data_IF_798299067351
#
_entry.id   IF_798299067351
#
_cell.length_a   1.000
_cell.length_b   1.000
_cell.length_c   1.000
_cell.angle_alpha   90.00
_cell.angle_beta   90.00
_cell.angle_gamma   90.00
#
_symmetry.space_group_name_H-M   'P 1'
#
loop_
_entity.id
_entity.type
_entity.pdbx_description
1 polymer ?
#
# COMPACT_ATOMS: atom_id res chain seq x y z
N UNK A 1 76.21 10.83 8.50
CA UNK A 1 75.86 11.81 6.96
C UNK A 1 74.32 12.44 7.65
N UNK A 2 74.14 13.12 7.68
CA UNK A 2 72.55 13.91 7.47
C UNK A 2 71.83 13.31 7.02
N UNK A 3 70.47 12.25 7.55
CA UNK A 3 69.50 11.98 6.97
C UNK A 3 68.96 13.25 6.63
N UNK A 4 67.43 13.63 6.03
CA UNK A 4 66.30 14.57 5.86
C UNK A 4 65.21 13.23 6.18
N UNK A 5 64.95 13.71 7.55
CA UNK A 5 63.79 13.29 8.01
C UNK A 5 62.54 13.03 7.27
N UNK A 6 62.00 12.02 6.83
CA UNK A 6 60.58 11.98 6.63
C UNK A 6 59.55 12.69 6.87
N UNK A 7 58.39 12.76 6.54
CA UNK A 7 57.29 13.82 7.09
C UNK A 7 57.01 12.98 8.25
N UNK A 8 56.98 11.61 8.70
CA UNK A 8 56.54 10.82 9.56
C UNK A 8 57.77 10.23 9.98
N UNK A 9 58.91 10.60 10.17
CA UNK A 9 59.73 10.47 11.18
C UNK A 9 60.47 11.39 12.05
N UNK A 10 60.91 11.09 13.02
CA UNK A 10 61.57 11.67 13.69
C UNK A 10 63.27 11.72 13.57
N UNK A 11 63.86 12.75 13.62
CA UNK A 11 65.45 12.87 13.26
C UNK A 11 66.61 13.31 14.80
N UNK A 12 66.95 12.27 14.98
CA UNK A 12 67.93 12.36 16.69
C UNK A 12 69.25 12.03 16.18
N UNK A 13 70.15 11.97 17.06
CA UNK A 13 71.57 12.00 17.26
C UNK A 13 71.54 10.26 18.19
N UNK A 14 71.98 9.37 17.96
CA UNK A 14 72.39 8.22 18.49
C UNK A 14 73.73 8.39 19.46
N UNK A 15 73.52 7.45 19.98
CA UNK A 15 75.01 7.47 21.06
C UNK A 15 76.19 7.31 20.57
N UNK A 16 76.24 6.96 19.36
CA UNK A 16 77.55 7.01 18.60
C UNK A 16 77.93 8.21 17.95
N UNK A 17 77.04 9.72 18.23
CA UNK A 17 76.89 11.15 17.52
C UNK A 17 76.46 10.55 15.67
N UNK A 18 76.16 9.80 15.74
CA UNK A 18 74.78 9.42 14.12
C UNK A 18 73.93 10.02 14.01
N UNK A 19 73.84 11.21 13.00
CA UNK A 19 72.22 11.74 12.44
C UNK A 19 71.21 10.45 12.42
N UNK A 20 69.93 10.67 12.58
CA UNK A 20 69.52 8.72 12.28
C UNK A 20 68.05 9.49 12.41
N UNK A 21 67.49 9.08 11.30
CA UNK A 21 65.66 9.09 11.09
C UNK A 21 65.25 7.89 11.42
N UNK A 22 64.21 7.99 11.96
CA UNK A 22 63.26 6.92 12.84
C UNK A 22 61.71 7.26 12.59
N UNK A 23 60.69 6.54 12.82
CA UNK A 23 59.60 6.14 12.47
C UNK A 23 58.75 6.64 14.21
N UNK A 24 60.06 5.98 14.89
CA UNK A 24 59.59 6.58 16.03
C UNK A 24 60.64 7.36 17.14
N UNK A 25 60.20 8.06 18.30
CA UNK A 25 60.95 9.18 18.93
C UNK A 25 62.18 8.05 20.30
N UNK A 26 63.74 9.11 19.57
CA UNK A 26 64.81 8.42 20.35
C UNK A 26 64.88 7.18 20.75
N UNK A 27 64.89 6.00 19.72
CA UNK A 27 65.43 4.88 19.51
C UNK A 27 63.99 4.00 20.61
N UNK A 28 62.69 4.73 20.77
CA UNK A 28 61.93 3.77 21.52
C UNK A 28 61.24 2.89 20.42
N UNK A 29 60.66 1.42 21.19
CA UNK A 29 59.58 1.00 20.49
C UNK A 29 58.92 1.86 19.55
N UNK A 30 58.30 1.66 18.27
CA UNK A 30 57.63 1.97 17.57
C UNK A 30 55.97 1.22 18.47
N UNK A 31 55.13 1.74 18.74
CA UNK A 31 53.71 1.64 19.07
C UNK A 31 52.79 1.77 18.19
N UNK A 32 52.45 0.53 17.76
CA UNK A 32 51.08 -0.12 16.64
C UNK A 32 50.23 -0.02 17.33
N UNK A 33 48.95 0.30 16.84
CA UNK A 33 47.60 0.03 17.41
C UNK A 33 46.40 -0.12 16.39
N UNK A 34 45.08 -0.85 16.71
CA UNK A 34 43.54 -0.68 15.78
C UNK A 34 43.26 0.04 15.95
N UNK A 35 43.33 0.54 14.54
CA UNK A 35 42.17 1.80 14.72
C UNK A 35 40.62 1.49 13.91
N UNK A 36 39.14 1.85 14.15
CA UNK A 36 38.07 1.31 12.82
C UNK A 36 38.47 2.37 12.07
N UNK A 37 38.29 1.38 10.85
CA UNK A 37 38.14 2.12 9.62
C UNK A 37 36.85 1.93 8.69
N UNK A 38 35.54 1.25 9.40
CA UNK A 38 34.37 0.98 9.31
C UNK A 38 34.12 -0.28 8.93
N UNK A 39 32.62 -0.05 8.03
CA UNK A 39 32.03 -1.85 8.19
C UNK A 39 32.43 -2.55 6.67
N UNK A 40 32.30 -3.41 6.54
CA UNK A 40 31.76 -4.19 5.26
C UNK A 40 31.31 -3.52 4.14
N UNK A 41 31.31 -3.83 3.17
CA UNK A 41 30.97 -3.25 1.90
C UNK A 41 29.42 -4.16 2.15
N UNK A 42 28.97 -5.19 2.41
CA UNK A 42 28.01 -6.02 1.88
C UNK A 42 27.51 -7.12 3.71
N UNK A 43 26.37 -7.29 3.62
CA UNK A 43 26.02 -7.80 4.82
C UNK A 43 26.53 -9.50 4.54
N UNK A 44 26.53 -10.08 5.38
CA UNK A 44 26.87 -11.52 5.62
C UNK A 44 25.65 -12.24 5.86
N UNK A 45 26.17 -13.37 5.93
CA UNK A 45 24.79 -14.61 5.90
C UNK A 45 24.02 -14.33 7.18
N UNK A 46 24.39 -13.58 8.07
CA UNK A 46 24.02 -13.42 9.24
C UNK A 46 23.74 -11.82 9.48
N UNK A 47 23.08 -11.23 8.30
CA UNK A 47 22.72 -9.78 7.96
C UNK A 47 23.70 -9.04 8.75
N UNK A 48 24.53 -9.22 9.14
CA UNK A 48 25.41 -8.17 9.93
C UNK A 48 26.89 -7.58 8.98
N UNK A 49 27.26 -6.29 9.38
CA UNK A 49 28.60 -6.26 9.26
C UNK A 49 29.76 -6.40 9.76
N UNK A 50 31.20 -7.13 9.34
CA UNK A 50 31.80 -6.81 10.18
C UNK A 50 32.70 -5.62 10.40
N UNK A 51 33.48 -5.59 11.29
CA UNK A 51 34.38 -3.96 11.82
C UNK A 51 35.44 -4.38 10.88
N UNK A 52 35.91 -3.40 10.26
CA UNK A 52 37.09 -3.20 9.44
C UNK A 52 38.14 -2.63 10.53
N UNK A 53 39.26 -3.04 10.42
CA UNK A 53 40.06 -2.38 11.61
C UNK A 53 41.57 -2.62 10.93
N UNK A 54 42.46 -1.10 10.60
CA UNK A 54 43.52 -0.84 10.24
C UNK A 54 44.70 -0.66 11.56
N UNK A 55 46.03 -1.20 10.72
CA UNK A 55 46.92 -0.74 11.42
C UNK A 55 46.99 0.44 11.49
N UNK A 56 47.95 1.15 12.83
CA UNK A 56 48.17 2.49 12.84
C UNK A 56 49.30 2.75 13.93
N UNK A 57 50.28 3.73 13.54
CA UNK A 57 51.24 4.12 14.72
C UNK A 57 50.74 5.52 14.16
N UNK A 58 51.32 5.99 15.58
CA UNK A 58 51.50 8.18 15.19
C UNK A 58 52.91 8.60 15.05
N UNK A 59 52.61 9.08 14.14
CA UNK A 59 54.17 10.27 13.39
C UNK A 59 54.68 11.21 14.69
N UNK A 60 55.41 11.91 14.60
CA UNK A 60 56.12 12.82 15.17
C UNK A 60 54.80 14.46 15.82
N UNK A 61 53.99 14.19 14.58
CA UNK A 61 52.57 15.47 14.36
C UNK A 61 51.86 14.60 15.03
N UNK A 62 52.22 13.49 15.88
CA UNK A 62 50.53 12.92 16.33
C UNK A 62 49.64 12.32 15.20
N UNK A 63 49.59 12.46 13.57
CA UNK A 63 49.01 11.84 12.56
C UNK A 63 49.44 10.28 12.17
N UNK A 64 48.35 9.66 12.68
CA UNK A 64 47.98 8.31 12.28
C UNK A 64 48.23 8.05 10.48
N UNK A 65 49.63 7.34 10.70
CA UNK A 65 50.27 6.61 9.86
C UNK A 65 49.94 5.13 9.60
N UNK A 66 48.95 4.71 8.61
CA UNK A 66 48.47 3.14 8.00
C UNK A 66 49.80 2.41 7.76
N UNK A 67 49.61 1.22 8.49
CA UNK A 67 50.66 0.09 8.38
C UNK A 67 50.01 -0.89 7.97
N UNK A 68 50.82 -2.15 7.37
CA UNK A 68 50.36 -3.44 7.15
C UNK A 68 50.24 -3.97 8.78
N UNK A 69 48.63 -4.88 8.25
CA UNK A 69 48.65 -5.69 9.41
C UNK A 69 49.47 -6.55 10.13
N UNK A 70 50.30 -6.92 9.97
CA UNK A 70 51.55 -7.63 10.22
C UNK A 70 51.97 -6.82 11.54
N UNK A 71 51.97 -5.64 11.30
CA UNK A 71 52.63 -4.69 12.89
C UNK A 71 52.06 -4.96 14.06
N UNK A 72 50.61 -4.98 13.47
CA UNK A 72 49.96 -4.91 15.01
C UNK A 72 49.37 -6.93 15.71
N UNK A 73 50.30 -7.44 14.93
CA UNK A 73 50.00 -9.02 15.22
C UNK A 73 50.41 -9.41 17.04
N UNK A 74 51.11 -8.23 17.51
CA UNK A 74 51.48 -8.37 19.21
C UNK A 74 50.27 -7.40 20.12
N UNK A 75 49.56 -6.81 19.39
CA UNK A 75 48.61 -6.52 19.75
C UNK A 75 46.89 -6.97 19.93
N UNK A 76 46.31 -7.08 20.68
CA UNK A 76 44.75 -7.75 20.98
C UNK A 76 44.02 -6.74 19.87
N UNK A 77 43.72 -7.13 18.83
CA UNK A 77 42.40 -7.00 17.72
C UNK A 77 40.85 -6.56 18.40
N UNK A 78 40.77 -5.41 18.25
CA UNK A 78 39.52 -4.69 19.25
C UNK A 78 38.23 -5.47 18.58
N UNK A 79 37.59 -6.03 19.33
CA UNK A 79 36.63 -7.10 19.70
C UNK A 79 35.49 -6.58 18.26
N UNK A 80 35.40 -8.14 17.34
CA UNK A 80 34.83 -8.47 15.89
C UNK A 80 33.20 -8.10 16.35
N UNK A 81 32.50 -7.49 17.44
CA UNK A 81 31.46 -7.09 16.82
C UNK A 81 30.60 -7.28 15.60
N UNK A 82 29.79 -7.85 15.23
CA UNK A 82 29.37 -7.04 13.81
C UNK A 82 28.23 -6.37 14.15
N UNK A 83 27.72 -5.43 13.26
CA UNK A 83 26.51 -4.35 13.51
C UNK A 83 25.84 -5.23 12.46
N UNK A 84 24.31 -4.84 12.90
CA UNK A 84 23.21 -5.66 11.79
C UNK A 84 23.27 -4.88 10.90
N UNK A 85 22.54 -5.01 9.34
CA UNK A 85 22.36 -4.47 8.30
C UNK A 85 21.08 -3.76 8.50
N UNK A 86 20.52 -2.44 9.12
CA UNK A 86 19.42 -2.42 9.43
C UNK A 86 18.98 -1.24 8.19
N UNK A 87 17.71 -1.48 8.03
CA UNK A 87 16.82 -0.76 7.00
C UNK A 87 15.83 -0.53 7.24
N UNK A 88 14.66 0.61 7.49
CA UNK A 88 13.36 0.22 7.09
C UNK A 88 12.60 -0.35 5.92
N UNK A 89 11.13 -0.86 6.45
CA UNK A 89 10.39 -1.55 5.45
C UNK A 89 10.30 -0.59 4.39
N UNK A 90 10.28 -1.50 2.73
CA UNK A 90 9.71 -1.06 1.40
C UNK A 90 8.59 -0.75 1.42
N UNK A 91 8.21 0.08 1.39
CA UNK A 91 6.45 -0.11 1.29
C UNK A 91 5.92 1.11 -0.45
N UNK A 92 4.90 0.05 -1.01
CA UNK A 92 4.32 -0.03 -1.72
C UNK A 92 3.05 1.03 -1.74
N UNK A 93 2.72 2.03 -2.64
CA UNK A 93 1.12 2.49 -3.03
C UNK A 93 0.51 1.64 -2.96
N UNK A 94 -0.80 2.36 -1.96
CA UNK A 94 -2.24 0.91 -2.15
C UNK A 94 -2.92 0.31 -3.34
N UNK A 95 -3.27 -0.42 -3.33
CA UNK A 95 -3.67 -0.97 -4.54
C UNK A 95 -5.42 -0.19 -4.89
N UNK A 96 -5.94 -0.92 -5.83
CA UNK A 96 -7.28 -0.70 -5.73
C UNK A 96 -8.17 -1.03 -4.53
N UNK A 97 -9.04 -0.15 -4.12
CA UNK A 97 -10.06 -0.75 -3.11
C UNK A 97 -10.97 -2.24 -3.68
N UNK A 98 -11.12 -3.09 -2.79
CA UNK A 98 -12.43 -4.02 -3.46
C UNK A 98 -13.51 -3.72 -3.97
N UNK A 99 -14.10 -2.39 -3.52
CA UNK A 99 -15.40 -1.94 -3.72
C UNK A 99 -15.12 -0.50 -4.14
N UNK A 100 -16.50 0.05 -4.73
CA UNK A 100 -16.24 1.02 -5.23
C UNK A 100 -16.95 1.81 -3.96
N UNK A 101 -17.76 1.06 -3.54
CA UNK A 101 -18.38 2.03 -2.75
C UNK A 101 -19.07 1.14 -1.38
N UNK A 102 -19.92 1.12 -0.50
CA UNK A 102 -20.21 0.40 0.81
C UNK A 102 -19.36 -0.25 1.29
N UNK A 103 -18.05 0.22 1.54
CA UNK A 103 -17.00 -0.17 2.66
C UNK A 103 -16.01 -1.50 1.82
N UNK A 104 -14.89 -1.35 1.57
CA UNK A 104 -14.24 -2.38 0.88
C UNK A 104 -12.63 -2.07 1.54
N UNK A 105 -11.80 -2.90 0.98
CA UNK A 105 -10.79 -2.92 1.88
C UNK A 105 -9.59 -2.74 0.25
N UNK A 106 -8.32 -1.73 0.50
CA UNK A 106 -6.99 -2.23 0.12
C UNK A 106 -6.52 -2.57 0.95
N UNK A 107 -5.09 -3.34 0.16
CA UNK A 107 -3.98 -3.88 0.50
C UNK A 107 -2.39 -2.82 -0.33
N UNK A 108 -1.34 -2.95 0.15
CA UNK A 108 -0.11 -2.63 -0.23
C UNK A 108 0.57 -3.51 0.14
N UNK A 109 1.93 -3.24 -0.72
CA UNK A 109 2.76 -4.21 -0.58
C UNK A 109 4.36 -3.50 0.75
N UNK A 110 4.65 -4.38 1.58
CA UNK A 110 5.10 -4.24 2.48
C UNK A 110 6.53 -5.30 2.99
N UNK A 111 7.02 -4.94 2.36
CA UNK A 111 8.34 -5.89 2.33
C UNK A 111 9.53 -5.32 3.15
N UNK A 112 11.00 -6.18 3.38
CA UNK A 112 11.91 -5.74 3.82
C UNK A 112 12.99 -6.33 2.84
N UNK A 113 13.79 -5.75 2.05
CA UNK A 113 14.78 -6.01 1.23
C UNK A 113 15.92 -7.37 1.94
N UNK A 114 16.54 -8.11 0.97
CA UNK A 114 16.96 -9.35 1.55
C UNK A 114 18.49 -8.85 1.50
N UNK A 115 19.01 -9.95 2.85
CA UNK A 115 20.41 -8.87 3.52
C UNK A 115 20.44 -7.97 4.40
N UNK A 116 18.67 -7.73 5.14
CA UNK A 116 18.74 -6.33 5.64
C UNK A 116 17.64 -6.78 6.66
N UNK A 117 17.27 -6.22 7.71
CA UNK A 117 17.07 -6.25 8.55
C UNK A 117 16.04 -5.30 9.49
N UNK A 118 14.63 -5.53 9.02
CA UNK A 118 13.75 -4.55 9.11
C UNK A 118 12.66 -4.48 10.48
N UNK A 119 13.43 -5.28 11.71
CA UNK A 119 12.28 -5.92 12.57
C UNK A 119 12.43 -4.54 13.58
N UNK A 120 13.13 -3.85 13.87
CA UNK A 120 13.96 -2.44 14.53
C UNK A 120 12.90 -2.09 13.71
N UNK A 121 12.07 -1.70 13.01
CA UNK A 121 11.21 -0.32 12.52
C UNK A 121 10.35 -0.96 12.21
N UNK A 122 9.25 0.15 13.41
CA UNK A 122 7.90 -0.52 13.06
C UNK A 122 7.18 -0.76 11.82
N UNK A 123 6.82 -2.10 11.32
CA UNK A 123 6.30 -2.77 10.54
C UNK A 123 4.64 -1.77 9.80
N UNK A 124 4.55 -0.91 8.87
CA UNK A 124 3.67 -0.21 7.90
C UNK A 124 2.45 -1.46 7.96
N UNK A 125 1.49 -0.88 8.11
CA UNK A 125 -0.30 -1.28 7.91
C UNK A 125 -0.30 -1.82 6.70
N UNK A 126 -0.36 -3.07 6.56
CA UNK A 126 -0.59 -3.48 4.82
C UNK A 126 -2.04 -3.41 4.72
N UNK A 127 -3.04 -3.19 5.40
CA UNK A 127 -4.38 -3.19 5.08
C UNK A 127 -5.34 -2.46 5.22
N UNK A 128 -5.99 -1.59 4.82
CA UNK A 128 -7.61 -0.51 5.52
C UNK A 128 -8.32 -0.93 4.91
N UNK A 129 -9.49 -0.13 5.16
CA UNK A 129 -10.40 0.26 4.84
C UNK A 129 -10.11 1.16 3.81
N UNK A 130 -11.49 1.06 2.32
CA UNK A 130 -11.75 2.34 1.78
C UNK A 130 -12.82 1.97 1.35
N UNK A 131 -13.56 3.82 0.68
CA UNK A 131 -14.38 3.51 -0.07
C UNK A 131 -15.77 3.92 0.21
N UNK A 132 -16.12 4.08 2.11
CA UNK A 132 -17.13 3.90 3.38
C UNK A 132 -18.17 4.30 2.73
N UNK A 133 -17.70 5.53 1.87
CA UNK A 133 -19.39 5.90 1.32
C UNK A 133 -20.57 5.14 0.97
N UNK A 134 -21.78 5.40 1.17
CA UNK A 134 -23.28 4.61 0.69
C UNK A 134 -22.99 4.51 -0.76
N UNK A 135 -23.19 3.53 -0.83
CA UNK A 135 -23.86 3.01 -2.60
C UNK A 135 -24.91 3.55 -3.04
N UNK A 136 -25.20 4.31 -4.05
CA UNK A 136 -26.20 4.97 -4.43
C UNK A 136 -27.08 3.96 -5.52
N UNK A 137 -28.43 3.51 -4.94
CA UNK A 137 -29.18 3.22 -5.44
C UNK A 137 -30.21 4.02 -6.21
N UNK A 138 -30.98 3.73 -7.50
CA UNK A 138 -32.47 4.24 -7.84
C UNK A 138 -33.38 3.34 -8.07
N UNK A 139 -34.77 3.77 -7.93
CA UNK A 139 -35.32 3.35 -7.44
C UNK A 139 -35.97 3.43 -9.18
N UNK A 140 -36.27 2.03 -9.76
CA UNK A 140 -36.90 2.37 -11.02
C UNK A 140 -38.21 1.83 -11.28
N UNK A 141 -39.38 2.08 -11.74
CA UNK A 141 -40.77 1.88 -12.27
C UNK A 141 -40.61 1.53 -13.70
N UNK A 142 -41.56 0.57 -14.29
CA UNK A 142 -42.83 0.34 -14.63
C UNK A 142 -43.78 1.16 -15.38
N UNK A 143 -44.41 0.64 -16.10
CA UNK A 143 -45.50 1.63 -16.78
C UNK A 143 -46.69 1.17 -15.82
N UNK A 144 -47.77 1.96 -15.98
CA UNK A 144 -48.96 1.31 -15.09
C UNK A 144 -49.58 0.47 -16.20
N UNK A 145 -50.10 -0.60 -15.56
CA UNK A 145 -51.01 -1.82 -15.87
C UNK A 145 -52.04 -1.22 -16.30
N UNK A 146 -52.96 -2.13 -16.63
CA UNK A 146 -54.43 -1.70 -16.86
C UNK A 146 -55.53 -1.78 -15.21
N UNK A 147 -56.39 -0.46 -15.10
CA UNK A 147 -57.39 -0.67 -14.26
C UNK A 147 -57.91 -1.37 -14.20
N UNK A 148 -58.31 -1.80 -12.63
CA UNK A 148 -58.86 -3.34 -12.13
C UNK A 148 -60.42 -2.45 -12.87
N UNK A 149 -60.71 -1.31 -12.46
CA UNK A 149 -62.49 -1.20 -12.75
C UNK A 149 -62.53 -1.59 -14.11
N UNK A 150 -61.83 -1.60 -15.27
CA UNK A 150 -62.36 -1.43 -16.36
C UNK A 150 -62.98 -3.28 -16.52
N UNK A 151 -62.76 -4.05 -15.60
CA UNK A 151 -63.88 -5.32 -15.58
C UNK A 151 -64.93 -5.45 -14.45
N UNK A 152 -65.49 -4.45 -14.55
CA UNK A 152 -66.96 -4.30 -13.47
C UNK A 152 -67.66 -4.00 -14.12
N UNK A 153 -68.79 -4.66 -14.42
CA UNK A 153 -70.02 -5.16 -14.79
C UNK A 153 -70.78 -3.63 -14.76
N UNK A 154 -71.25 -2.71 -16.30
CA UNK A 154 -71.78 -1.55 -16.31
C UNK A 154 -73.52 -2.22 -17.21
N UNK A 155 -74.93 -1.91 -16.45
CA UNK A 155 -75.81 -2.00 -16.87
C UNK A 155 -75.88 -1.09 -18.33
N UNK A 156 -76.35 -1.86 -19.14
CA UNK A 156 -77.01 -0.84 -20.41
C UNK A 156 -77.65 0.28 -20.16
N UNK A 157 -78.53 0.41 -19.36
CA UNK A 157 -79.61 1.54 -18.77
C UNK A 157 -79.25 3.26 -18.87
N UNK A 158 -77.65 2.83 -18.42
CA UNK A 158 -77.00 3.82 -18.37
C UNK A 158 -75.78 4.62 -19.41
N UNK A 159 -76.02 3.96 -20.34
CA UNK A 159 -75.16 4.25 -21.34
C UNK A 159 -73.40 4.29 -20.58
N UNK A 160 -72.66 4.72 -19.71
CA UNK A 160 -71.05 4.55 -19.15
C UNK A 160 -71.59 4.51 -17.62
N UNK A 161 -70.41 3.36 -17.18
CA UNK A 161 -70.33 3.72 -15.50
C UNK A 161 -69.06 4.18 -15.46
N UNK A 162 -69.11 4.71 -14.29
CA UNK A 162 -67.77 5.17 -14.02
C UNK A 162 -67.24 4.60 -12.93
N UNK A 163 -66.41 4.04 -12.63
CA UNK A 163 -65.80 2.81 -11.39
C UNK A 163 -64.59 3.70 -10.76
N UNK A 164 -64.10 3.49 -9.50
CA UNK A 164 -62.96 3.69 -9.27
C UNK A 164 -62.31 2.13 -8.75
N UNK A 165 -60.70 2.05 -9.35
CA UNK A 165 -60.09 0.84 -9.32
C UNK A 165 -58.92 1.02 -8.46
N UNK A 166 -57.64 -0.41 -8.99
CA UNK A 166 -56.66 0.18 -8.36
C UNK A 166 -56.05 -0.58 -9.85
N UNK A 167 -54.55 0.05 -10.20
CA UNK A 167 -53.54 -0.62 -11.13
C UNK A 167 -52.59 -0.10 -10.61
N UNK A 168 -51.47 -1.17 -11.10
CA UNK A 168 -50.64 -2.19 -10.41
C UNK A 168 -49.00 -1.90 -11.40
N UNK A 169 -48.58 -1.38 -11.16
CA UNK A 169 -46.61 -1.48 -11.38
C UNK A 169 -45.63 -2.42 -10.87
N UNK A 170 -44.79 -2.58 -12.04
CA UNK A 170 -43.76 -3.28 -11.52
C UNK A 170 -42.71 -2.19 -10.87
N UNK A 171 -42.05 -2.18 -9.41
CA UNK A 171 -40.67 -1.35 -8.72
C UNK A 171 -39.69 -2.12 -8.67
N UNK A 172 -38.50 -1.84 -8.73
CA UNK A 172 -37.16 -2.50 -8.76
C UNK A 172 -36.37 -1.66 -8.07
N UNK A 173 -35.41 -2.47 -7.83
CA UNK A 173 -34.09 -1.54 -7.71
C UNK A 173 -32.71 -1.71 -8.32
N UNK A 174 -32.01 -0.54 -8.60
CA UNK A 174 -31.08 -0.27 -9.57
C UNK A 174 -29.83 -1.53 -9.36
N UNK A 175 -29.50 -1.26 -8.03
CA UNK A 175 -28.62 -2.09 -6.81
C UNK A 175 -29.24 -1.89 -5.72
N UNK A 176 -28.86 -2.92 -5.25
CA UNK A 176 -29.63 -3.16 -3.59
C UNK A 176 -29.84 -1.96 -3.02
N UNK A 177 -29.07 -0.96 -3.47
CA UNK A 177 -28.68 0.05 -2.17
C UNK A 177 -29.96 1.41 -2.23
N UNK A 178 -31.04 1.12 -3.31
CA UNK A 178 -32.02 2.00 -3.51
C UNK A 178 -32.49 2.81 -1.75
N UNK A 179 -33.03 4.20 -1.90
CA UNK A 179 -33.48 4.64 -0.38
C UNK A 179 -34.59 3.84 0.13
N UNK A 180 -34.50 4.11 1.59
CA UNK A 180 -35.74 3.52 1.79
C UNK A 180 -37.08 3.87 1.61
N UNK A 181 -37.60 4.84 0.98
CA UNK A 181 -39.09 5.15 0.29
C UNK A 181 -38.79 4.80 -0.92
N UNK A 182 -39.51 3.82 -1.03
CA UNK A 182 -39.89 2.58 -2.28
C UNK A 182 -40.91 3.47 -3.17
N UNK A 183 -41.28 3.87 -4.48
CA UNK A 183 -42.00 4.25 -4.86
C UNK A 183 -43.55 3.28 -4.73
N UNK A 184 -44.61 4.07 -5.33
CA UNK A 184 -45.92 3.14 -4.78
C UNK A 184 -46.12 2.32 -5.79
N UNK A 185 -46.51 0.98 -5.57
CA UNK A 185 -46.80 -0.35 -6.59
C UNK A 185 -48.06 -0.26 -7.08
N UNK A 186 -48.93 0.27 -6.33
CA UNK A 186 -50.10 1.06 -6.67
C UNK A 186 -50.84 1.98 -6.88
N UNK A 187 -51.38 2.61 -7.78
CA UNK A 187 -52.48 3.65 -7.26
C UNK A 187 -53.85 3.45 -8.01
N UNK A 188 -54.59 4.60 -7.39
CA UNK A 188 -55.93 4.74 -7.70
C UNK A 188 -56.38 4.83 -9.27
N UNK A 189 -57.36 4.38 -9.69
CA UNK A 189 -57.97 4.94 -11.22
C UNK A 189 -59.17 4.64 -10.96
N UNK A 190 -59.40 5.79 -12.50
CA UNK A 190 -61.12 5.83 -12.34
C UNK A 190 -61.11 5.08 -14.01
N UNK A 191 -62.31 3.90 -14.25
CA UNK A 191 -62.59 3.75 -15.27
C UNK A 191 -63.91 4.59 -16.08
N UNK A 192 -64.18 4.46 -17.23
CA UNK A 192 -65.23 4.71 -17.93
C UNK A 192 -65.83 3.34 -18.66
N UNK A 193 -66.44 3.03 -18.12
CA UNK A 193 -67.06 1.39 -18.71
C UNK A 193 -68.59 1.70 -19.18
N UNK A 194 -68.64 1.02 -20.73
CA UNK A 194 -69.66 1.14 -21.56
C UNK A 194 -70.65 -0.31 -21.36
N UNK A 195 -71.67 0.03 -21.06
CA UNK A 195 -73.08 -1.01 -20.88
C UNK A 195 -73.05 -2.17 -21.82
N UNK A 196 -73.09 -3.04 -21.19
CA UNK A 196 -72.52 -4.28 -22.34
C UNK A 196 -74.11 -4.67 -22.73
N UNK A 197 -74.02 -4.37 -24.30
CA UNK A 197 -75.22 -4.66 -25.65
C UNK A 197 -75.17 -6.07 -25.42
N UNK A 198 -76.12 -6.73 -24.51
CA UNK A 198 -76.23 -8.33 -24.96
C UNK A 198 -76.79 -8.47 -26.20
N UNK A 199 -75.71 -9.39 -26.83
CA UNK A 199 -75.50 -10.03 -28.30
C UNK A 199 -74.98 -9.20 -29.16
N UNK A 200 -73.80 -9.77 -29.23
CA UNK A 200 -73.08 -9.88 -31.09
C UNK A 200 -71.74 -10.78 -30.70
N UNK A 201 -71.88 -11.93 -31.06
CA UNK A 201 -70.50 -12.79 -31.08
C UNK A 201 -69.68 -12.12 -31.96
N UNK A 202 -68.79 -12.18 -31.65
CA UNK A 202 -67.42 -11.00 -32.50
C UNK A 202 -66.35 -10.53 -31.72
N UNK A 203 -65.10 -10.74 -31.71
CA UNK A 203 -64.22 -10.98 -32.66
C UNK A 203 -63.25 -11.36 -30.57
N UNK A 204 -62.86 -12.48 -30.56
CA UNK A 204 -61.32 -13.01 -30.27
C UNK A 204 -60.96 -13.15 -31.10
N UNK A 205 -60.00 -11.98 -32.04
CA UNK A 205 -58.69 -12.15 -32.32
C UNK A 205 -58.47 -10.95 -33.00
N UNK A 206 -57.52 -10.03 -32.32
CA UNK A 206 -56.71 -9.02 -33.05
C UNK A 206 -55.37 -9.00 -32.10
N UNK A 207 -54.81 -10.07 -32.60
CA UNK A 207 -53.06 -10.19 -33.10
C UNK A 207 -52.52 -8.95 -33.59
N UNK A 208 -52.44 -7.72 -33.22
CA UNK A 208 -51.24 -7.10 -33.88
C UNK A 208 -49.95 -7.46 -35.05
N UNK A 209 -50.22 -7.69 -36.15
CA UNK A 209 -49.37 -8.36 -36.91
C UNK A 209 -49.25 -6.83 -37.97
N UNK A 210 -48.22 -6.13 -37.51
CA UNK A 210 -47.16 -5.32 -37.98
C UNK A 210 -45.75 -5.95 -38.37
N UNK A 211 -45.48 -6.30 -39.73
CA UNK A 211 -44.68 -5.63 -40.82
C UNK A 211 -45.39 -5.28 -42.13
N UNK A 212 -45.25 -4.62 -42.42
CA UNK A 212 -43.87 -3.72 -43.58
C UNK A 212 -43.75 -2.36 -43.04
#
# INVERSE_FOLDING_TARGET
>A
SDCIAASDEYRYEDSNGNIVCKKSSEGSDLKYYWKFEGYGAKCNSDITKEKIYGCYYKDKNNKAIQVTKSHCTSVSKPNSSSVACEKPWTVLGWGACSKSCGGGTQTRSVTCDAGYNCSNYPQPINSQACNTNTCAGVWLTGGWGRCSALDQPCNRDWGFCYFNGTQYRSVWCSNGYCPSAKPPASQGCSARVAGDDDGAPGDRNHEGRDRD
#
